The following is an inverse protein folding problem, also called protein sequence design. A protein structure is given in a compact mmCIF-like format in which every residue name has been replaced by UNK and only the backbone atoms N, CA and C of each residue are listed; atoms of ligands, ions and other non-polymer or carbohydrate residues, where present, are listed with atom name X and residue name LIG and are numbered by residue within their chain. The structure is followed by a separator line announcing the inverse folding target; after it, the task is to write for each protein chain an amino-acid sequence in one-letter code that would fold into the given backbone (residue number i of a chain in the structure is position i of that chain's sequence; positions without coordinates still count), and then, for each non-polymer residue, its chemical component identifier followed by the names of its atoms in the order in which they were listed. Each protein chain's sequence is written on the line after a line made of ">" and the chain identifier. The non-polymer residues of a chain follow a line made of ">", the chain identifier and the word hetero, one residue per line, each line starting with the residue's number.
data_IF_518252925153
#
_entry.id   IF_518252925153
#
_cell.length_a   1.000
_cell.length_b   1.000
_cell.length_c   1.000
_cell.angle_alpha   90.00
_cell.angle_beta   90.00
_cell.angle_gamma   90.00
#
_symmetry.space_group_name_H-M   'P 1'
#
loop_
_entity.id
_entity.type
_entity.pdbx_description
1 polymer ?
#
# COMPACT_ATOMS: atom_id res chain seq x y z
N UNK A 1 -21.58 -24.34 1.10
CA UNK A 1 -20.86 -23.82 -0.55
C UNK A 1 -19.84 -24.28 -1.31
N UNK A 2 -19.73 -24.84 -2.69
CA UNK A 2 -18.54 -25.32 -3.00
C UNK A 2 -17.26 -24.42 -2.82
N UNK A 3 -16.07 -24.87 -3.05
CA UNK A 3 -15.02 -24.25 -2.60
C UNK A 3 -14.12 -24.01 -3.89
N UNK A 4 -14.34 -23.37 -4.78
CA UNK A 4 -13.23 -23.24 -6.34
C UNK A 4 -11.41 -22.17 -5.81
N UNK A 5 -10.85 -23.15 -6.49
CA UNK A 5 -9.24 -22.38 -6.38
C UNK A 5 -9.57 -21.42 -7.40
N UNK A 6 -9.25 -20.18 -6.84
CA UNK A 6 -8.65 -19.37 -8.46
C UNK A 6 -7.37 -18.57 -8.46
N UNK A 7 -6.46 -19.07 -7.84
CA UNK A 7 -5.08 -18.89 -8.45
C UNK A 7 -4.21 -19.23 -7.05
N UNK A 8 -2.71 -19.16 -7.30
CA UNK A 8 -2.25 -19.35 -6.83
C UNK A 8 -1.02 -17.97 -6.63
N UNK A 9 -0.48 -17.90 -4.94
CA UNK A 9 0.63 -16.62 -5.50
C UNK A 9 1.67 -16.86 -4.26
N UNK A 10 2.65 -16.36 -4.74
CA UNK A 10 4.05 -15.96 -4.06
C UNK A 10 4.10 -15.64 -2.78
N UNK A 11 3.25 -14.42 -2.94
CA UNK A 11 3.07 -13.49 -1.78
C UNK A 11 2.13 -13.38 -1.19
N UNK A 12 2.48 -13.92 0.54
CA UNK A 12 2.12 -13.94 1.57
C UNK A 12 2.62 -13.27 3.15
N UNK A 13 1.71 -13.03 3.44
CA UNK A 13 1.90 -12.66 5.05
C UNK A 13 1.38 -12.53 6.21
N UNK A 14 1.65 -13.06 7.11
CA UNK A 14 0.84 -13.62 8.74
C UNK A 14 -0.20 -13.04 8.98
N UNK A 15 -0.35 -11.56 8.63
CA UNK A 15 -1.52 -10.59 9.18
C UNK A 15 -2.56 -10.65 7.72
N UNK A 16 -2.15 -10.12 6.40
CA UNK A 16 -3.14 -9.75 5.51
C UNK A 16 -3.14 -10.91 4.37
N UNK A 17 -2.58 -12.04 4.42
CA UNK A 17 -2.13 -12.77 3.44
C UNK A 17 -1.63 -11.71 1.78
N UNK A 18 -2.85 -12.78 0.82
CA UNK A 18 -2.33 -11.48 -0.32
C UNK A 18 -2.90 -10.52 -0.97
N UNK A 19 -3.52 -9.97 0.01
CA UNK A 19 -4.35 -8.40 -0.25
C UNK A 19 -5.86 -8.77 -0.80
N UNK A 20 -6.02 -10.22 -0.79
CA UNK A 20 -7.29 -10.22 -2.24
C UNK A 20 -8.36 -9.57 -1.61
N UNK A 21 -9.01 -8.55 -2.17
CA UNK A 21 -9.76 -8.20 -2.71
C UNK A 21 -11.13 -7.97 -3.73
N UNK A 22 -12.06 -7.98 -3.60
CA UNK A 22 -13.16 -7.40 -4.47
C UNK A 22 -12.81 -6.41 -5.53
N UNK A 23 -12.74 -6.20 -6.75
CA UNK A 23 -12.29 -4.80 -7.52
C UNK A 23 -13.95 -4.15 -8.09
N UNK A 24 -13.98 -2.97 -8.06
CA UNK A 24 -15.04 -2.10 -7.95
C UNK A 24 -15.16 -2.17 -10.03
N UNK A 25 -16.67 -1.74 -10.47
CA UNK A 25 -17.14 -1.05 -9.63
C UNK A 25 -18.13 -2.22 -8.95
N UNK A 26 -18.62 -3.02 -9.59
CA UNK A 26 -19.80 -4.04 -9.17
C UNK A 26 -19.60 -5.03 -8.07
N UNK A 27 -18.19 -5.21 -7.85
CA UNK A 27 -17.59 -6.07 -6.39
C UNK A 27 -18.23 -7.44 -6.50
N UNK A 28 -18.50 -7.92 -7.78
CA UNK A 28 -18.48 -9.38 -7.92
C UNK A 28 -18.66 -10.47 -8.74
N UNK A 29 -17.64 -9.78 -9.74
CA UNK A 29 -16.64 -10.54 -10.67
C UNK A 29 -15.43 -10.65 -10.57
N UNK A 30 -14.82 -10.01 -10.16
CA UNK A 30 -13.28 -9.67 -10.66
C UNK A 30 -12.64 -9.46 -8.86
N UNK A 31 -11.72 -10.13 -8.84
CA UNK A 31 -10.85 -10.53 -7.57
C UNK A 31 -9.78 -10.07 -7.83
N UNK A 32 -8.64 -8.61 -7.30
CA UNK A 32 -7.74 -8.96 -7.57
C UNK A 32 -6.67 -9.10 -6.29
N UNK A 33 -5.21 -9.68 -6.33
CA UNK A 33 -4.45 -10.04 -5.30
C UNK A 33 -2.90 -9.94 -5.71
N UNK A 34 -2.22 -9.68 -4.36
CA UNK A 34 -0.72 -9.57 -5.48
C UNK A 34 -0.24 -11.09 -5.47
N UNK A 35 0.56 -10.87 -6.32
CA UNK A 35 1.85 -12.40 -6.60
C UNK A 35 3.19 -11.82 -6.73
N UNK A 36 4.04 -12.29 -7.28
CA UNK A 36 5.43 -11.98 -7.51
C UNK A 36 5.95 -13.03 -8.45
N UNK A 37 6.24 -12.05 -9.55
CA UNK A 37 6.25 -12.29 -10.94
C UNK A 37 7.62 -11.42 -11.37
N UNK A 38 8.68 -12.42 -12.47
CA UNK A 38 9.74 -11.62 -12.89
C UNK A 38 10.67 -10.72 -12.18
N UNK A 39 10.98 -11.07 -10.86
CA UNK A 39 11.60 -10.11 -10.03
C UNK A 39 10.92 -8.81 -9.40
N UNK A 40 9.32 -8.85 -9.73
CA UNK A 40 8.97 -8.00 -9.41
C UNK A 40 7.55 -8.36 -8.48
N UNK A 41 6.95 -7.30 -7.24
CA UNK A 41 5.25 -7.59 -6.93
C UNK A 41 4.73 -6.98 -7.66
N UNK A 42 3.26 -7.70 -8.47
CA UNK A 42 2.66 -7.47 -9.02
C UNK A 42 1.21 -7.52 -8.86
N UNK A 43 0.00 -7.64 -9.50
CA UNK A 43 -0.76 -7.63 -8.97
C UNK A 43 -1.61 -8.94 -10.13
N UNK A 44 -2.67 -9.91 -9.64
CA UNK A 44 -3.42 -10.19 -10.38
C UNK A 44 -4.97 -9.90 -10.45
N UNK A 45 -5.43 -9.96 -11.73
CA UNK A 45 -7.08 -9.74 -11.67
C UNK A 45 -7.73 -11.05 -11.96
N UNK A 46 -8.70 -11.87 -11.41
CA UNK A 46 -9.33 -12.84 -11.87
C UNK A 46 -10.61 -12.60 -12.19
N UNK A 47 -10.77 -12.77 -13.03
CA UNK A 47 -12.70 -12.63 -13.71
C UNK A 47 -13.04 -14.08 -13.73
N UNK A 48 -14.40 -14.36 -12.27
CA UNK A 48 -14.71 -15.51 -12.54
C UNK A 48 -15.46 -15.97 -13.73
N UNK A 49 -16.12 -14.87 -14.03
CA UNK A 49 -16.77 -15.77 -15.32
C UNK A 49 -16.17 -15.90 -15.98
N UNK A 50 -15.41 -15.40 -16.66
CA UNK A 50 -14.71 -15.65 -18.13
C UNK A 50 -13.47 -16.79 -17.61
N UNK A 51 -13.28 -16.90 -16.36
CA UNK A 51 -12.06 -17.99 -15.91
C UNK A 51 -10.56 -17.47 -16.69
N UNK A 52 -10.64 -16.31 -16.28
CA UNK A 52 -9.46 -15.39 -17.03
C UNK A 52 -8.51 -14.77 -15.85
N UNK A 53 -7.38 -14.82 -15.93
CA UNK A 53 -5.97 -14.03 -14.86
C UNK A 53 -5.68 -12.56 -16.02
N UNK A 54 -5.45 -11.61 -15.46
CA UNK A 54 -4.70 -10.54 -16.13
C UNK A 54 -3.57 -10.12 -15.42
N UNK A 55 -2.41 -9.49 -15.49
CA UNK A 55 -1.45 -9.24 -14.39
C UNK A 55 -1.51 -7.32 -14.78
N UNK A 56 -1.17 -7.05 -13.61
CA UNK A 56 -0.81 -5.65 -13.42
C UNK A 56 0.63 -5.37 -12.23
N UNK A 57 1.32 -4.45 -13.23
CA UNK A 57 2.90 -4.35 -13.16
C UNK A 57 2.90 -3.80 -11.84
N UNK A 58 2.22 -3.55 -10.79
CA UNK A 58 2.02 -3.46 -9.34
C UNK A 58 1.17 -3.63 -8.33
N UNK A 59 2.22 -3.71 -7.00
CA UNK A 59 1.32 -4.69 -6.05
C UNK A 59 -0.09 -3.70 -5.61
N UNK A 60 -0.87 -4.34 -5.19
CA UNK A 60 -1.72 -3.48 -4.57
C UNK A 60 -1.83 -3.37 -3.03
N UNK A 61 -2.16 -2.16 -2.21
CA UNK A 61 -2.20 -2.14 -1.15
C UNK A 61 -3.94 -1.95 -0.74
N UNK A 62 -4.27 -0.99 -1.24
CA UNK A 62 -5.98 -0.62 -1.56
C UNK A 62 -6.62 -0.32 -3.04
N UNK A 63 -6.99 -1.06 -3.18
CA UNK A 63 -8.01 -0.49 -4.07
C UNK A 63 -9.38 -0.08 -4.33
N UNK A 64 -9.84 1.24 -4.85
CA UNK A 64 -10.39 2.39 -4.77
C UNK A 64 -11.86 1.26 -5.15
N UNK A 65 -13.34 2.14 -4.62
CA UNK A 65 -14.40 1.60 -4.94
C UNK A 65 -15.05 1.25 -6.57
N UNK A 66 -14.72 2.76 -6.95
CA UNK A 66 -15.16 2.27 -8.22
C UNK A 66 -13.99 1.31 -9.56
N UNK A 67 -13.40 1.09 -9.23
CA UNK A 67 -12.40 0.04 -9.27
C UNK A 67 -11.02 0.72 -10.26
N UNK A 68 -11.28 1.85 -10.17
CA UNK A 68 -9.96 2.45 -11.35
C UNK A 68 -8.56 2.76 -10.51
N UNK A 69 -8.33 2.95 -9.66
CA UNK A 69 -7.44 2.91 -9.18
C UNK A 69 -6.49 2.17 -7.69
N UNK A 70 -5.80 2.06 -7.74
CA UNK A 70 -4.75 1.16 -6.54
C UNK A 70 -3.57 2.41 -6.29
N UNK A 71 -3.90 2.26 -5.09
CA UNK A 71 -2.55 2.61 -4.08
C UNK A 71 -1.57 1.67 -3.74
N UNK A 72 0.00 1.83 -3.46
CA UNK A 72 0.40 1.12 -2.95
C UNK A 72 1.81 1.83 -2.51
N UNK A 73 2.43 1.72 -1.75
CA UNK A 73 3.81 2.27 -0.63
C UNK A 73 4.78 0.99 -1.14
N UNK A 74 6.10 1.22 -0.50
CA UNK A 74 6.88 0.60 -0.99
C UNK A 74 6.65 -0.85 0.35
N UNK A 75 6.42 -1.90 -0.61
CA UNK A 75 6.02 -3.25 0.47
C UNK A 75 7.44 -3.93 0.87
N UNK A 76 8.81 -3.53 -0.18
CA UNK A 76 10.27 -3.90 0.36
C UNK A 76 10.83 -3.06 1.52
N UNK A 77 10.61 -1.93 1.38
CA UNK A 77 10.75 -1.38 3.15
C UNK A 77 9.65 -1.51 3.87
N UNK A 78 8.29 -1.61 3.91
CA UNK A 78 7.45 -2.38 4.69
C UNK A 78 7.37 -3.50 5.27
N UNK A 79 8.44 -4.30 4.91
CA UNK A 79 9.33 -5.45 5.25
C UNK A 79 9.73 -4.99 6.36
N UNK A 80 10.92 -4.68 5.72
CA UNK A 80 11.80 -4.22 6.15
C UNK A 80 11.77 -3.79 7.74
N UNK A 81 10.64 -2.55 7.60
CA UNK A 81 10.29 -2.03 8.85
C UNK A 81 9.42 -2.89 10.07
N UNK A 82 8.26 -3.68 9.48
CA UNK A 82 7.01 -4.37 9.88
C UNK A 82 6.97 -5.60 9.44
N UNK A 83 7.48 -6.64 9.88
CA UNK A 83 7.77 -8.05 9.62
C UNK A 83 6.73 -8.51 9.63
N UNK A 84 5.58 -9.43 8.88
CA UNK A 84 4.19 -9.78 8.99
C UNK A 84 3.50 -9.12 8.31
N UNK A 85 3.31 -8.07 7.87
CA UNK A 85 2.51 -7.01 7.26
C UNK A 85 2.71 -6.58 5.62
N UNK A 86 4.01 -7.33 5.29
CA UNK A 86 4.60 -6.61 3.71
C UNK A 86 5.06 -8.64 3.15
N UNK A 87 5.78 -8.61 2.47
CA UNK A 87 6.21 -9.34 1.76
C UNK A 87 7.61 -9.16 1.89
N UNK A 88 8.40 -10.84 1.56
CA UNK A 88 10.00 -11.07 1.38
C UNK A 88 10.58 -11.82 0.54
N UNK A 89 10.03 -11.40 -0.82
CA UNK A 89 10.57 -12.05 -2.14
C UNK A 89 11.76 -11.10 -2.13
N UNK A 90 11.42 -9.73 -1.76
CA UNK A 90 12.56 -8.98 -2.57
C UNK A 90 12.96 -8.01 -1.27
N UNK A 91 13.75 -8.13 -1.05
CA UNK A 91 14.61 -6.79 -0.03
C UNK A 91 15.33 -5.75 -0.16
N UNK A 92 14.86 -4.78 0.49
CA UNK A 92 14.89 -3.29 0.57
C UNK A 92 16.27 -3.00 0.51
N UNK A 93 16.98 -2.33 -0.77
CA UNK A 93 17.80 -1.99 -1.05
C UNK A 93 18.56 -0.85 -0.35
N UNK A 94 17.69 -0.10 0.71
CA UNK A 94 17.89 1.03 1.77
C UNK A 94 17.57 0.54 3.06
N UNK A 95 17.47 -0.37 3.42
CA UNK A 95 17.22 -1.19 4.59
C UNK A 95 17.91 -0.47 6.27
N UNK A 96 19.49 -0.02 5.74
CA UNK A 96 19.65 0.41 6.19
C UNK A 96 19.85 1.98 6.50
N UNK A 97 18.78 2.90 5.52
CA UNK A 97 18.43 4.19 6.20
C UNK A 97 17.10 4.42 7.05
N UNK A 98 17.63 5.10 7.61
CA UNK A 98 16.83 5.58 8.39
C UNK A 98 15.08 6.32 8.14
N UNK A 99 15.75 7.24 7.11
CA UNK A 99 14.74 7.89 6.48
C UNK A 99 15.32 7.39 4.58
N UNK A 100 14.41 7.37 4.10
CA UNK A 100 14.34 7.39 2.58
C UNK A 100 13.55 8.07 2.27
N UNK A 101 14.38 9.18 2.15
CA UNK A 101 13.50 10.34 1.60
C UNK A 101 12.63 10.26 0.03
N UNK A 102 13.10 9.34 -0.59
CA UNK A 102 12.26 9.06 -1.95
C UNK A 102 10.82 8.00 -2.02
N UNK A 103 10.83 7.25 -0.36
CA UNK A 103 9.57 6.94 -0.28
C UNK A 103 8.74 7.75 -0.43
N UNK A 104 7.50 6.89 -1.12
CA UNK A 104 6.08 7.72 -1.78
C UNK A 104 4.75 6.54 -1.65
N UNK A 105 3.82 7.03 -1.39
CA UNK A 105 2.32 6.23 -2.01
C UNK A 105 2.61 6.46 -3.41
N UNK A 106 2.70 5.83 -4.41
CA UNK A 106 2.10 5.88 -5.49
C UNK A 106 0.31 5.22 -5.84
N UNK A 107 0.20 6.58 -6.68
CA UNK A 107 -1.21 5.96 -7.55
C UNK A 107 -1.26 5.31 -8.59
N UNK A 108 -1.76 4.19 -8.92
CA UNK A 108 -1.63 3.28 -10.15
C UNK A 108 -3.44 3.57 -10.76
N UNK A 109 -3.32 3.98 -12.02
CA UNK A 109 -4.77 4.00 -13.18
C UNK A 109 -4.97 2.93 -13.85
N UNK A 110 -5.76 1.36 -13.44
CA UNK A 110 -5.84 0.43 -13.84
C UNK A 110 -6.04 0.67 -15.62
N UNK A 111 -6.72 1.35 -15.94
CA UNK A 111 -7.43 1.76 -16.93
C UNK A 111 -6.36 1.91 -18.89
N UNK A 112 -5.60 3.36 -18.01
CA UNK A 112 -4.86 3.86 -18.40
C UNK A 112 -3.03 3.48 -18.56
N UNK A 113 -2.94 2.80 -17.33
CA UNK A 113 -1.76 2.13 -16.88
C UNK A 113 -0.59 3.16 -16.93
N UNK A 114 -1.43 4.30 -16.00
CA UNK A 114 -0.29 5.19 -15.98
C UNK A 114 -0.48 5.25 -14.10
N UNK A 115 1.55 5.69 -13.77
CA UNK A 115 1.45 4.94 -12.62
C UNK A 115 2.12 6.77 -12.43
N UNK A 116 1.77 7.44 -10.81
CA UNK A 116 2.33 8.51 -10.39
C UNK A 116 2.73 8.63 -8.67
N UNK A 117 3.58 9.27 -8.42
CA UNK A 117 4.15 9.45 -7.04
C UNK A 117 3.25 10.24 -6.77
N UNK A 118 2.12 9.97 -5.55
CA UNK A 118 1.21 11.25 -5.63
C UNK A 118 1.46 11.74 -4.20
N UNK A 119 2.15 11.35 -3.45
CA UNK A 119 2.76 11.81 -1.88
C UNK A 119 3.91 11.33 -1.77
N UNK A 120 5.29 12.21 -0.68
CA UNK A 120 6.28 11.59 -0.23
C UNK A 120 6.48 11.80 1.14
N UNK A 121 7.02 10.79 1.73
CA UNK A 121 6.94 10.62 2.90
C UNK A 121 7.81 12.06 3.93
N UNK A 122 8.72 12.64 3.44
CA UNK A 122 9.15 13.78 3.55
C UNK A 122 7.97 15.03 3.63
N UNK A 123 7.15 15.06 3.07
CA UNK A 123 5.63 15.86 3.14
C UNK A 123 4.67 15.58 4.17
N UNK A 124 4.65 14.08 4.58
CA UNK A 124 4.02 13.72 5.68
C UNK A 124 5.08 14.02 6.55
N UNK A 125 5.97 14.09 6.89
CA UNK A 125 7.01 14.05 8.27
C UNK A 125 7.02 15.80 8.48
N UNK A 126 7.18 16.42 7.91
CA UNK A 126 7.36 18.14 7.36
C UNK A 126 5.79 18.36 8.49
N UNK A 127 4.47 17.89 8.59
CA UNK A 127 3.63 18.19 9.09
C UNK A 127 3.72 17.93 10.57
N UNK A 128 3.83 18.93 11.56
CA UNK A 128 3.00 18.95 13.03
C UNK A 128 4.75 17.96 13.09
N UNK A 129 5.74 18.20 12.81
CA UNK A 129 7.25 17.74 13.02
C UNK A 129 7.36 17.44 14.76
N UNK A 130 7.68 16.56 15.15
CA UNK A 130 8.29 16.61 16.47
C UNK A 130 9.81 16.14 16.47
N UNK A 131 10.45 16.63 17.44
CA UNK A 131 12.02 15.78 17.80
C UNK A 131 12.10 14.77 18.07
N UNK A 132 11.46 13.94 18.20
CA UNK A 132 11.21 12.00 18.23
C UNK A 132 11.34 11.81 16.84
N UNK A 133 11.29 12.34 16.21
CA UNK A 133 11.28 11.83 14.56
C UNK A 133 12.42 12.39 13.88
N UNK A 134 13.22 12.97 14.69
CA UNK A 134 14.67 12.85 14.14
C UNK A 134 15.45 11.86 14.37
N UNK A 135 16.32 11.32 13.37
CA UNK A 135 17.18 9.80 13.57
C UNK A 135 16.23 8.67 13.75
N UNK A 136 14.59 9.11 13.58
CA UNK A 136 13.68 8.05 14.02
C UNK A 136 13.55 7.06 12.18
N UNK A 137 13.26 6.07 12.01
CA UNK A 137 13.06 4.99 10.89
C UNK A 137 11.65 5.08 10.14
N UNK A 138 11.51 5.94 9.17
CA UNK A 138 9.97 6.20 9.27
C UNK A 138 9.26 5.10 8.15
N UNK A 139 8.19 4.95 7.86
CA UNK A 139 7.39 4.03 7.01
C UNK A 139 6.09 4.34 6.99
N UNK A 140 5.44 3.93 5.66
CA UNK A 140 3.95 4.15 5.51
C UNK A 140 3.17 2.79 5.57
N UNK A 141 1.88 2.59 6.17
CA UNK A 141 1.13 1.15 6.05
C UNK A 141 -0.32 1.63 6.55
N UNK A 142 -1.22 0.53 6.24
CA UNK A 142 -3.04 0.48 6.23
C UNK A 142 -3.42 1.68 5.61
N UNK A 143 -2.48 1.70 4.49
CA UNK A 143 -3.40 2.37 3.42
C UNK A 143 -5.12 2.16 3.29
N UNK A 144 -6.01 2.86 2.64
CA UNK A 144 -7.68 2.40 2.78
C UNK A 144 -8.27 3.63 2.11
N UNK A 145 -8.70 3.16 0.96
CA UNK A 145 -9.44 4.24 0.28
C UNK A 145 -11.03 4.37 0.99
N UNK A 146 -11.84 5.68 1.07
CA UNK A 146 -13.03 5.72 0.89
C UNK A 146 -13.76 5.45 0.25
N UNK A 147 -15.06 5.35 0.80
CA UNK A 147 -16.36 4.69 0.00
C UNK A 147 -16.21 5.59 -1.32
N UNK A 148 -16.47 7.06 -1.49
CA UNK A 148 -16.71 7.83 -2.93
C UNK A 148 -15.32 7.65 -3.44
N UNK A 149 -14.03 6.78 -3.23
CA UNK A 149 -13.16 6.59 -4.55
C UNK A 149 -12.15 8.25 -4.22
N UNK A 150 -12.31 8.95 -3.64
CA UNK A 150 -11.43 10.32 -4.03
C UNK A 150 -10.63 10.57 -2.75
N UNK A 151 -10.80 10.00 -1.81
CA UNK A 151 -9.57 10.28 -1.02
C UNK A 151 -8.92 8.61 -0.09
N UNK A 152 -8.19 8.33 0.68
CA UNK A 152 -7.58 7.47 1.29
C UNK A 152 -7.37 7.95 2.72
N UNK A 153 -6.83 7.25 3.68
CA UNK A 153 -6.00 7.41 4.56
C UNK A 153 -5.12 6.46 4.91
N UNK A 154 -4.14 6.35 5.94
CA UNK A 154 -3.07 5.69 5.78
C UNK A 154 -2.29 6.43 6.94
N UNK A 155 -1.53 5.49 7.76
CA UNK A 155 -0.70 5.41 8.90
C UNK A 155 0.96 5.93 8.29
N UNK A 156 1.25 6.68 8.60
CA UNK A 156 2.81 7.22 9.00
C UNK A 156 3.31 6.97 10.43
N UNK A 157 4.15 5.77 10.15
CA UNK A 157 5.23 5.01 11.13
C UNK A 157 6.34 5.69 11.72
N UNK A 158 6.68 5.83 12.75
CA UNK A 158 8.38 5.85 12.75
C UNK A 158 8.34 5.17 14.54
N UNK A 159 9.43 4.88 14.19
CA UNK A 159 10.36 3.79 15.27
C UNK A 159 11.28 4.95 15.63
N UNK A 160 11.88 5.42 17.12
CA UNK A 160 12.49 5.64 17.32
C UNK A 160 13.87 4.71 17.94
N UNK A 161 15.23 5.47 18.45
CA UNK A 161 16.28 3.65 18.68
C UNK A 161 16.03 3.44 19.40
N UNK A 162 15.28 4.15 20.81
CA UNK A 162 15.05 2.77 22.19
C UNK A 162 13.54 2.27 22.18
N UNK A 163 13.15 2.15 20.98
CA UNK A 163 12.37 1.10 20.17
C UNK A 163 10.82 1.41 20.25
N UNK A 164 10.23 2.56 20.86
CA UNK A 164 8.85 3.04 20.34
C UNK A 164 8.32 3.21 19.52
N UNK A 165 7.55 2.79 18.79
CA UNK A 165 6.33 3.37 17.89
C UNK A 165 5.53 4.31 18.06
N UNK A 166 5.37 5.14 16.70
CA UNK A 166 4.54 5.94 16.98
C UNK A 166 3.63 5.76 15.48
N UNK A 167 2.60 6.08 15.90
CA UNK A 167 1.28 6.57 14.69
C UNK A 167 0.92 7.86 14.31
N UNK A 168 0.53 7.99 13.39
CA UNK A 168 -0.24 9.33 12.88
C UNK A 168 -0.99 8.84 12.17
N UNK A 169 -2.07 9.10 12.00
CA UNK A 169 -2.91 8.97 10.95
C UNK A 169 -3.23 10.21 9.85
N UNK A 170 -3.33 9.69 8.86
CA UNK A 170 -3.61 10.74 7.80
C UNK A 170 -4.40 10.97 6.72
N UNK A 171 -5.34 11.59 6.40
CA UNK A 171 -6.06 11.82 5.15
C UNK A 171 -5.56 12.24 3.99
N UNK A 172 -5.12 11.42 2.78
CA UNK A 172 -5.10 12.26 1.90
C UNK A 172 -6.31 12.17 0.42
N UNK A 173 -6.84 13.55 -0.08
CA UNK A 173 -7.84 13.85 -1.13
C UNK A 173 -6.93 14.33 -2.65
N UNK A 174 -7.47 13.16 -3.09
CA UNK A 174 -6.68 12.39 -4.49
C UNK A 174 -6.64 13.82 -6.05
N UNK A 175 -8.34 14.31 -5.72
CA UNK A 175 -8.31 15.44 -6.19
C UNK A 175 -7.65 16.68 -6.07
N UNK A 176 -7.65 17.40 -4.88
CA UNK A 176 -7.33 18.85 -4.79
C UNK A 176 -5.64 18.43 -4.24
N UNK A 177 -5.03 16.84 -3.88
CA UNK A 177 -3.78 16.52 -3.24
C UNK A 177 -3.59 17.60 -1.55
N UNK A 178 -4.59 17.62 -1.12
CA UNK A 178 -4.70 18.29 0.05
C UNK A 178 -4.25 16.81 1.00
N UNK A 179 -3.35 16.98 1.77
CA UNK A 179 -2.93 15.75 3.19
C UNK A 179 -3.19 16.75 4.49
N UNK A 180 -3.62 15.76 5.11
CA UNK A 180 -4.41 16.44 6.21
C UNK A 180 -4.45 15.30 7.61
N UNK A 181 -3.03 15.85 8.70
CA UNK A 181 -3.11 15.01 9.80
C UNK A 181 -4.53 14.94 10.64
N UNK A 182 -4.89 13.93 11.14
CA UNK A 182 -6.08 13.43 12.10
C UNK A 182 -5.73 13.25 13.26
N UNK A 183 -5.02 12.22 13.41
CA UNK A 183 -4.60 11.82 14.60
C UNK A 183 -3.15 11.77 15.01
N UNK A 184 -2.43 12.21 16.23
CA UNK A 184 -1.55 12.05 16.28
C UNK A 184 -1.57 11.26 17.55
N UNK A 185 -0.31 10.30 17.54
CA UNK A 185 -0.16 9.42 18.97
C UNK A 185 1.16 9.34 20.11
N UNK A 186 1.78 10.56 19.20
CA UNK A 186 3.18 10.92 19.69
C UNK A 186 3.39 12.51 20.25
#
# INVERSE_FOLDING_TARGET
>A
GEKKLIGKTKTLNFQQGCRAQWLGPKHDTEIIYNDYDNGSYVSKIYDIKKNKVRTIPVPIYSVSKDGKYIITPSFERLFWCRRGYSYDAIKDPLKNMQLVLDESIKLYEIQSKKEEKILNIKDVIAIENNSNMNGATHYIEHLMFSPCSKKFIFLHRYKIKDGGIFSRLFLYNIENKNLKLILNSG
#
